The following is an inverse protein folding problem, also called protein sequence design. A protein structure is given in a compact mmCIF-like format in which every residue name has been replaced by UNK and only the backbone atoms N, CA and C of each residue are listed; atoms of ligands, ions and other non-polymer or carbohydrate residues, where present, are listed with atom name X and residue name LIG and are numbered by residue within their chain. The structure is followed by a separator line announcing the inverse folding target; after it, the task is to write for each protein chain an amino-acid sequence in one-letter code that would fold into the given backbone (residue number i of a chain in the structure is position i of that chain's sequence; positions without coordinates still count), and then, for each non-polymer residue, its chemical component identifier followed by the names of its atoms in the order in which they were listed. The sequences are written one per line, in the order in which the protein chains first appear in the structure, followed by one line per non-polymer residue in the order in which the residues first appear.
data_IF_177732155651
#
_entry.id   IF_177732155651
#
_cell.length_a   1.000
_cell.length_b   1.000
_cell.length_c   1.000
_cell.angle_alpha   90.00
_cell.angle_beta   90.00
_cell.angle_gamma   90.00
#
_symmetry.space_group_name_H-M   'P 1'
#
loop_
_entity.id
_entity.type
_entity.pdbx_description
1 polymer ?
#
# COMPACT_ATOMS: atom_id res chain seq x y z
N UNK A 1 20.45 -6.51 12.86
CA UNK A 1 19.03 -6.41 12.23
C UNK A 1 19.33 -5.96 10.95
N UNK A 2 18.71 -6.52 9.94
CA UNK A 2 19.06 -5.73 8.58
C UNK A 2 17.45 -5.25 7.80
N UNK A 3 17.58 -4.40 7.06
CA UNK A 3 16.57 -3.76 6.36
C UNK A 3 16.81 -3.25 5.52
N UNK A 4 15.62 -3.11 4.53
CA UNK A 4 16.14 -2.99 2.81
C UNK A 4 15.29 -1.82 2.82
N UNK A 5 15.58 -0.29 2.52
CA UNK A 5 15.16 1.03 2.84
C UNK A 5 15.12 1.20 1.17
N UNK A 6 13.84 1.42 0.63
CA UNK A 6 13.53 2.19 -0.44
C UNK A 6 11.96 2.78 -0.24
N UNK A 7 12.35 3.93 -1.58
CA UNK A 7 10.71 4.58 -1.91
C UNK A 7 9.28 3.52 -2.26
N UNK A 8 10.31 3.35 -3.16
CA UNK A 8 9.01 2.46 -4.17
C UNK A 8 9.83 0.95 -4.85
N UNK A 9 8.65 0.30 -5.69
CA UNK A 9 9.16 -0.98 -5.67
C UNK A 9 8.34 -1.18 -6.29
N UNK A 10 9.06 -1.40 -7.67
CA UNK A 10 8.34 -1.21 -8.99
C UNK A 10 8.32 -2.81 -9.96
N UNK A 11 7.69 -3.09 -10.68
CA UNK A 11 8.20 -4.09 -11.68
C UNK A 11 9.08 -3.55 -12.91
N UNK A 12 9.81 -3.97 -13.30
CA UNK A 12 10.18 -3.95 -14.16
C UNK A 12 10.19 -2.82 -15.66
N UNK A 13 9.22 -3.15 -15.49
CA UNK A 13 8.29 -2.28 -16.57
C UNK A 13 8.65 -0.26 -16.36
N UNK A 14 8.40 -0.59 -14.74
CA UNK A 14 8.76 1.32 -13.96
C UNK A 14 7.24 1.22 -13.69
N UNK A 15 5.93 0.32 -14.41
CA UNK A 15 4.70 0.80 -13.72
C UNK A 15 3.99 -0.06 -12.78
N UNK A 16 2.98 1.07 -11.77
CA UNK A 16 2.40 0.45 -10.71
C UNK A 16 3.28 -0.04 -9.51
N UNK A 17 2.90 -0.81 -8.63
CA UNK A 17 3.95 -1.28 -7.76
C UNK A 17 3.62 -0.75 -5.96
N UNK A 18 4.48 -0.57 -5.05
CA UNK A 18 3.90 -0.37 -3.94
C UNK A 18 5.18 0.84 -3.66
N UNK A 19 4.74 1.83 -2.77
CA UNK A 19 5.03 3.21 -2.48
C UNK A 19 5.33 3.18 -0.98
N UNK A 20 6.32 3.33 -0.29
CA UNK A 20 6.06 4.18 1.00
C UNK A 20 6.57 5.45 1.04
N UNK A 21 5.84 6.11 2.01
CA UNK A 21 6.30 8.00 1.93
C UNK A 21 7.12 7.87 3.89
N UNK A 22 7.71 9.27 3.38
CA UNK A 22 8.68 9.32 4.89
C UNK A 22 8.30 9.18 5.98
N UNK A 23 6.52 9.06 6.12
CA UNK A 23 5.57 8.43 7.55
C UNK A 23 5.32 7.21 7.37
N UNK A 24 6.06 6.16 6.75
CA UNK A 24 5.95 5.20 6.38
C UNK A 24 4.49 4.30 6.11
N UNK A 25 3.48 5.37 5.53
CA UNK A 25 2.73 5.02 5.01
C UNK A 25 2.95 3.79 3.90
N UNK A 26 2.40 3.26 3.01
CA UNK A 26 2.24 1.58 1.69
C UNK A 26 1.09 2.58 1.45
N UNK A 27 1.59 2.85 -0.03
CA UNK A 27 0.51 2.81 -1.29
C UNK A 27 0.74 1.38 -2.09
N UNK A 28 -0.49 0.97 -2.36
CA UNK A 28 -0.66 -0.10 -3.46
C UNK A 28 -1.58 0.68 -4.61
N UNK A 29 -0.77 0.80 -5.77
CA UNK A 29 -1.44 1.78 -7.02
C UNK A 29 -1.61 2.77 -6.57
N UNK A 30 -1.53 3.35 -5.44
CA UNK A 30 -1.22 4.78 -5.08
C UNK A 30 0.44 5.55 -4.53
N UNK A 31 0.64 7.06 -5.44
CA UNK A 31 2.11 7.45 -5.28
C UNK A 31 1.78 7.99 -3.87
N UNK A 32 0.69 8.55 -3.71
CA UNK A 32 0.87 9.53 -2.16
C UNK A 32 -0.17 8.93 -1.38
N UNK A 33 -0.08 7.81 -0.53
CA UNK A 33 -0.49 7.33 0.61
C UNK A 33 -0.77 8.31 1.57
N UNK A 34 -2.31 8.57 1.75
CA UNK A 34 -2.77 8.89 3.12
C UNK A 34 -3.17 8.56 4.12
N UNK A 35 -2.82 7.08 4.36
CA UNK A 35 -3.42 6.69 5.47
C UNK A 35 -2.07 5.46 5.56
N UNK A 36 -2.13 4.61 6.78
CA UNK A 36 -0.88 3.35 6.77
C UNK A 36 -0.71 2.65 5.76
N UNK A 37 -2.05 2.06 5.09
CA UNK A 37 -1.76 1.24 3.70
C UNK A 37 -3.32 2.53 3.07
N UNK A 38 -2.69 2.20 1.94
CA UNK A 38 -4.08 3.26 0.69
C UNK A 38 -3.84 2.32 -0.79
N UNK A 39 -4.73 1.75 -0.51
CA UNK A 39 -4.73 0.65 -2.45
C UNK A 39 -5.97 1.69 -2.97
N UNK A 40 -4.87 2.11 -4.33
CA UNK A 40 -5.47 2.41 -5.18
C UNK A 40 -6.43 1.67 -5.97
N UNK A 41 -6.67 0.91 -5.71
CA UNK A 41 -7.99 0.29 -6.88
C UNK A 41 -8.53 -1.12 -5.62
N UNK A 42 -9.19 -1.95 -6.58
CA UNK A 42 -9.83 -3.36 -5.45
C UNK A 42 -8.22 -4.06 -4.75
N UNK A 43 -9.74 -4.33 -3.81
CA UNK A 43 -8.32 -5.51 -3.23
C UNK A 43 -8.98 -6.95 -3.06
N UNK A 44 -8.83 -7.72 -2.86
CA UNK A 44 -9.18 -9.57 -2.41
C UNK A 44 -8.53 -9.99 -1.58
N UNK A 45 -9.42 -10.22 -0.58
CA UNK A 45 -9.12 -10.93 0.52
C UNK A 45 -9.88 -12.52 0.43
N UNK A 46 -8.88 -13.58 0.57
CA UNK A 46 -9.40 -14.84 0.36
C UNK A 46 -9.90 -15.48 1.99
N UNK A 47 -9.80 -14.73 3.02
CA UNK A 47 -9.71 -15.23 4.20
C UNK A 47 -10.65 -13.98 5.02
N UNK A 48 -10.17 -13.85 6.70
CA UNK A 48 -10.98 -13.04 6.95
C UNK A 48 -10.49 -11.85 7.24
N UNK A 49 -11.18 -10.76 6.99
CA UNK A 49 -10.58 -9.15 6.99
C UNK A 49 -11.41 -8.53 8.65
N UNK A 50 -10.26 -8.32 9.68
CA UNK A 50 -11.27 -7.80 10.73
C UNK A 50 -11.20 -6.35 10.97
N UNK A 51 -11.65 -5.22 11.13
CA UNK A 51 -11.52 -4.18 11.18
C UNK A 51 -12.26 -3.23 12.43
N UNK A 52 -12.26 -2.24 12.92
CA UNK A 52 -13.16 -1.77 13.89
C UNK A 52 -13.99 -1.24 13.43
N UNK A 53 -13.63 -0.74 12.11
CA UNK A 53 -14.63 -0.50 11.28
C UNK A 53 -14.87 -0.02 10.14
N UNK A 54 -15.63 -0.51 9.18
CA UNK A 54 -15.21 -0.68 7.55
C UNK A 54 -16.40 0.77 7.25
N UNK A 55 -15.83 1.42 6.63
CA UNK A 55 -16.74 2.99 5.97
C UNK A 55 -17.06 2.08 4.06
N UNK A 56 -18.38 2.50 4.08
CA UNK A 56 -18.55 2.69 2.50
C UNK A 56 -18.90 3.88 1.73
N UNK A 57 -18.59 4.08 0.65
CA UNK A 57 -19.02 5.55 0.20
C UNK A 57 -20.19 5.34 -0.53
#
# INVERSE_FOLDING_TARGET
MSDIRFNNWKHQSGTGGVTQNAAGNVGIGSTLPSSALDVGGDGKFTGVVTATAFHGS
#
